data_IF_800701649397
#
_entry.id   IF_800701649397
#
_cell.length_a   1.000
_cell.length_b   1.000
_cell.length_c   1.000
_cell.angle_alpha   90.00
_cell.angle_beta   90.00
_cell.angle_gamma   90.00
#
_symmetry.space_group_name_H-M   'P 1'
#
loop_
_entity.id
_entity.type
_entity.pdbx_description
1 polymer ?
#
# COMPACT_ATOMS: atom_id res chain seq x y z
N UNK A 1 9.92 17.55 -28.59
CA UNK A 1 10.35 16.56 -28.33
C UNK A 1 9.68 15.99 -26.84
N UNK A 2 8.38 15.21 -26.56
CA UNK A 2 7.64 15.16 -25.66
C UNK A 2 8.64 13.36 -24.99
N UNK A 3 9.86 13.81 -24.41
CA UNK A 3 10.38 12.16 -24.35
C UNK A 3 9.26 11.20 -23.23
N UNK A 4 8.68 10.44 -23.42
CA UNK A 4 7.59 9.09 -23.35
C UNK A 4 8.79 9.11 -21.82
N UNK A 5 8.27 9.36 -20.88
CA UNK A 5 8.56 9.35 -19.49
C UNK A 5 8.42 7.74 -19.08
N UNK A 6 9.11 6.61 -18.58
CA UNK A 6 9.11 5.35 -18.73
C UNK A 6 8.61 4.89 -16.94
N UNK A 7 8.12 4.47 -16.73
CA UNK A 7 7.93 4.38 -15.37
C UNK A 7 9.02 3.89 -14.53
N UNK A 8 9.85 3.23 -14.98
CA UNK A 8 11.22 3.38 -14.16
C UNK A 8 12.00 5.22 -13.76
N UNK A 9 11.66 5.47 -14.90
CA UNK A 9 11.77 7.39 -14.84
C UNK A 9 11.35 7.94 -13.83
N UNK A 10 9.35 7.58 -13.85
CA UNK A 10 8.74 7.64 -12.27
C UNK A 10 9.43 7.35 -11.16
N UNK A 11 9.38 6.20 -10.91
CA UNK A 11 9.61 5.96 -9.87
C UNK A 11 11.50 5.89 -9.07
N UNK A 12 12.03 6.59 -9.98
CA UNK A 12 13.08 6.96 -9.58
C UNK A 12 13.56 8.45 -9.35
N UNK A 13 12.51 8.75 -9.37
CA UNK A 13 11.83 10.24 -9.45
C UNK A 13 11.10 10.20 -7.87
N UNK A 14 10.78 9.58 -7.15
CA UNK A 14 9.79 9.00 -6.23
C UNK A 14 11.14 8.73 -4.85
N UNK A 15 12.02 7.55 -5.54
CA UNK A 15 12.93 7.35 -4.64
C UNK A 15 13.41 8.46 -3.33
N UNK A 16 13.09 9.80 -3.24
CA UNK A 16 13.85 10.44 -2.39
C UNK A 16 13.09 10.50 -1.57
N UNK A 17 11.43 10.17 -1.68
CA UNK A 17 10.45 10.24 -0.47
C UNK A 17 10.65 9.32 0.07
N UNK A 18 10.58 8.11 -0.46
CA UNK A 18 10.58 7.02 0.25
C UNK A 18 11.42 6.23 1.28
N UNK A 19 12.49 7.51 1.09
CA UNK A 19 14.17 7.11 1.74
C UNK A 19 13.76 7.64 3.43
N UNK A 20 12.87 8.44 3.96
CA UNK A 20 12.24 9.09 4.99
C UNK A 20 11.00 8.08 5.62
N UNK A 21 10.45 7.52 5.27
CA UNK A 21 9.82 6.28 5.43
C UNK A 21 10.01 4.84 5.87
N UNK A 22 11.45 4.79 6.34
CA UNK A 22 11.98 3.52 6.20
C UNK A 22 11.46 2.66 7.41
N UNK A 23 11.00 2.94 8.08
CA UNK A 23 10.73 2.29 9.65
C UNK A 23 9.22 1.53 9.02
N UNK A 24 8.31 2.75 8.55
CA UNK A 24 7.17 2.34 7.90
C UNK A 24 7.16 1.09 7.31
N UNK A 25 7.84 1.45 5.99
CA UNK A 25 8.31 0.19 5.01
C UNK A 25 8.97 -1.40 5.99
N UNK A 26 9.24 -1.21 7.15
CA UNK A 26 10.28 -2.03 7.36
C UNK A 26 8.74 -2.63 8.38
N UNK A 27 8.19 -1.93 8.56
CA UNK A 27 6.80 -2.94 9.47
C UNK A 27 5.75 -2.78 8.26
N UNK A 28 5.81 -2.70 7.25
CA UNK A 28 4.70 -3.20 6.51
C UNK A 28 5.21 -4.69 5.84
N UNK A 29 6.52 -4.45 5.49
CA UNK A 29 7.39 -5.68 4.92
C UNK A 29 6.97 -7.23 6.13
N UNK A 30 7.16 -6.47 7.27
CA UNK A 30 7.16 -7.56 8.83
C UNK A 30 5.32 -8.26 8.40
N UNK A 31 4.82 -7.09 8.43
CA UNK A 31 3.37 -7.50 8.28
C UNK A 31 3.03 -8.43 7.18
N UNK A 32 3.94 -8.26 5.95
CA UNK A 32 3.33 -8.93 4.65
C UNK A 32 4.05 -10.51 4.73
N UNK A 33 5.56 -10.69 5.41
CA UNK A 33 5.47 -11.93 5.91
C UNK A 33 4.70 -12.54 6.35
N UNK A 34 3.71 -12.01 7.53
CA UNK A 34 3.26 -12.74 8.51
C UNK A 34 1.76 -12.73 7.88
N UNK A 35 1.46 -11.86 6.86
CA UNK A 35 0.20 -12.07 5.97
C UNK A 35 0.54 -13.43 5.65
N UNK A 36 1.72 -13.23 4.41
CA UNK A 36 2.42 -14.74 3.66
C UNK A 36 2.57 -16.24 4.41
N UNK A 37 2.97 -16.22 5.26
CA UNK A 37 3.46 -17.26 6.19
C UNK A 37 1.63 -17.79 7.20
N UNK A 38 1.04 -16.55 7.21
CA UNK A 38 -0.49 -16.99 7.81
C UNK A 38 -1.12 -17.29 6.89
N UNK A 39 -1.12 -16.88 5.37
CA UNK A 39 -1.83 -17.68 3.87
C UNK A 39 -1.52 -19.13 3.80
N UNK A 40 0.10 -19.52 3.53
CA UNK A 40 0.16 -20.58 3.65
C UNK A 40 0.18 -21.62 4.68
N UNK A 41 -0.05 -21.36 5.93
CA UNK A 41 -0.68 -22.29 7.42
C UNK A 41 -1.85 -22.43 7.03
N UNK A 42 -3.01 -21.69 6.99
CA UNK A 42 -4.21 -21.59 6.69
C UNK A 42 -4.45 -22.79 5.69
N UNK A 43 -3.60 -22.52 4.24
CA UNK A 43 -4.19 -23.77 3.12
C UNK A 43 -3.25 -25.15 3.55
N UNK A 44 -2.30 -25.14 4.09
CA UNK A 44 -2.00 -26.26 5.03
C UNK A 44 -2.83 -26.83 6.02
N UNK A 45 -3.30 -26.43 6.57
CA UNK A 45 -3.78 -26.61 7.67
C UNK A 45 -5.47 -27.53 7.52
N UNK A 46 -5.41 -27.11 5.74
CA UNK A 46 -6.97 -28.19 5.42
C UNK A 46 -7.16 -29.23 5.66
N UNK A 47 -5.59 -30.08 5.04
CA UNK A 47 -5.31 -31.34 4.79
C UNK A 47 -5.96 -32.23 6.15
N UNK A 48 -4.72 -31.84 7.27
CA UNK A 48 -5.27 -32.14 8.63
C UNK A 48 -6.53 -32.31 9.58
N UNK A 49 -7.11 -30.65 9.10
CA UNK A 49 -8.55 -31.01 9.00
C UNK A 49 -9.34 -32.05 8.97
N UNK A 50 -9.16 -31.95 7.64
CA UNK A 50 -10.19 -32.91 7.04
C UNK A 50 -9.51 -34.47 7.44
N UNK A 51 -8.68 -34.53 7.16
CA UNK A 51 -8.31 -36.39 7.51
C UNK A 51 -8.50 -36.60 9.64
N UNK A 52 -8.04 -35.57 9.96
CA UNK A 52 -7.75 -35.89 11.74
C UNK A 52 -9.82 -35.65 12.11
N UNK A 53 -10.13 -34.70 11.32
CA UNK A 53 -11.79 -34.44 12.16
C UNK A 53 -12.90 -35.10 11.32
N UNK A 54 -12.73 -35.48 9.94
CA UNK A 54 -13.76 -36.53 9.14
C UNK A 54 -13.52 -37.73 9.13
N UNK A 55 -12.58 -38.19 8.80
CA UNK A 55 -11.74 -39.70 8.65
C UNK A 55 -11.48 -40.25 10.12
N UNK A 56 -10.73 -39.79 11.12
CA UNK A 56 -10.26 -40.45 12.34
C UNK A 56 -10.99 -40.42 13.40
N UNK A 57 -12.24 -39.35 13.49
CA UNK A 57 -13.39 -38.85 14.24
C UNK A 57 -12.64 -38.75 15.78
N UNK A 58 -11.57 -38.15 16.17
CA UNK A 58 -10.79 -38.24 17.33
C UNK A 58 -10.98 -36.74 17.72
N UNK A 59 -12.03 -36.93 18.91
CA UNK A 59 -12.51 -35.67 19.54
C UNK A 59 -11.48 -34.63 20.53
N UNK A 60 -10.68 -35.22 20.56
CA UNK A 60 -9.51 -34.36 21.23
C UNK A 60 -8.83 -33.10 20.37
N UNK A 61 -8.74 -33.48 19.20
CA UNK A 61 -8.39 -32.99 17.89
C UNK A 61 -9.38 -32.36 17.40
N UNK A 62 -10.77 -32.43 17.66
CA UNK A 62 -11.88 -30.91 17.45
C UNK A 62 -12.08 -29.90 17.82
N UNK A 63 -11.41 -29.92 19.37
CA UNK A 63 -11.08 -28.64 19.76
C UNK A 63 -10.12 -27.90 19.64
N UNK A 64 -8.37 -28.56 19.30
CA UNK A 64 -7.67 -28.14 19.15
C UNK A 64 -7.28 -27.48 18.04
N UNK A 65 -7.58 -28.03 16.72
CA UNK A 65 -7.69 -27.85 15.28
C UNK A 65 -7.82 -26.51 15.02
N UNK A 66 -9.18 -26.96 15.30
CA UNK A 66 -10.35 -24.87 15.16
C UNK A 66 -9.58 -23.65 15.65
N UNK A 67 -8.94 -24.45 17.50
CA UNK A 67 -8.25 -23.34 17.77
C UNK A 67 -7.25 -22.42 17.22
N UNK A 68 -6.06 -23.45 16.66
CA UNK A 68 -5.22 -23.19 16.35
C UNK A 68 -5.46 -22.24 14.83
N UNK A 69 -6.35 -22.94 13.88
CA UNK A 69 -6.78 -21.89 12.81
C UNK A 69 -7.49 -20.50 13.07
N UNK A 70 -7.94 -20.32 14.34
CA UNK A 70 -8.72 -19.39 14.86
C UNK A 70 -7.26 -18.19 14.92
N UNK A 71 -5.99 -18.90 15.99
CA UNK A 71 -4.85 -17.98 16.36
C UNK A 71 -4.64 -17.84 14.62
N UNK A 72 -4.02 -18.98 13.50
CA UNK A 72 -3.16 -18.69 12.35
C UNK A 72 -4.31 -17.13 11.59
N UNK A 73 -5.43 -16.78 11.36
CA UNK A 73 -6.08 -16.19 11.05
C UNK A 73 -6.16 -14.73 11.89
N UNK A 74 -6.07 -14.66 12.96
CA UNK A 74 -5.80 -13.49 14.09
C UNK A 74 -4.60 -12.74 13.35
N UNK A 75 -3.12 -14.18 13.43
CA UNK A 75 -1.96 -13.07 13.37
C UNK A 75 -2.13 -13.07 11.87
N UNK A 76 -2.39 -13.70 10.82
CA UNK A 76 -2.54 -13.43 9.32
C UNK A 76 -3.09 -11.77 9.43
N UNK A 77 -4.66 -11.61 9.56
CA UNK A 77 -5.39 -10.60 9.73
C UNK A 77 -4.20 -8.95 10.49
N UNK A 78 -3.65 -9.56 11.23
CA UNK A 78 -3.07 -8.58 11.91
C UNK A 78 -2.10 -8.39 11.25
N UNK A 79 -0.93 -9.39 10.41
CA UNK A 79 -0.47 -8.94 9.50
C UNK A 79 -1.05 -7.88 8.32
N UNK A 80 -1.94 -8.27 7.66
CA UNK A 80 -2.89 -7.74 6.55
C UNK A 80 -2.73 -6.29 7.11
N UNK A 81 -3.51 -6.21 8.42
CA UNK A 81 -3.82 -4.59 8.70
C UNK A 81 -2.84 -3.90 8.49
N UNK A 82 -1.58 -4.18 9.26
CA UNK A 82 -0.22 -3.66 9.25
C UNK A 82 0.31 -2.93 7.55
N UNK A 83 0.16 -4.09 7.26
CA UNK A 83 0.82 -3.87 5.76
C UNK A 83 -0.35 -2.73 4.99
N UNK A 84 -1.25 -2.73 5.48
CA UNK A 84 -2.30 -1.76 4.81
C UNK A 84 -2.10 -0.66 5.04
N UNK A 85 -2.04 -0.37 6.47
CA UNK A 85 -2.25 0.55 6.79
C UNK A 85 -1.14 1.58 6.75
N UNK A 86 0.09 0.77 7.05
CA UNK A 86 1.87 1.95 6.51
C UNK A 86 1.50 1.90 5.58
N UNK A 87 1.33 1.07 4.44
CA UNK A 87 1.54 1.69 2.81
C UNK A 87 0.59 2.62 2.55
N UNK A 88 -0.73 2.51 2.90
CA UNK A 88 -2.04 3.69 3.05
C UNK A 88 -1.18 4.93 3.74
N UNK A 89 -0.58 5.08 4.40
CA UNK A 89 0.26 6.20 5.35
C UNK A 89 1.52 6.72 4.44
N UNK A 90 2.44 6.04 4.11
CA UNK A 90 3.48 6.26 3.17
C UNK A 90 2.69 7.12 2.09
N UNK A 91 1.78 6.16 1.05
CA UNK A 91 0.88 6.70 0.06
C UNK A 91 0.13 8.46 0.03
N UNK A 92 -0.33 7.86 1.55
CA UNK A 92 -1.19 9.42 2.06
C UNK A 92 -0.46 10.66 2.12
N UNK A 93 0.71 10.42 3.20
CA UNK A 93 1.84 11.62 3.38
C UNK A 93 2.86 11.97 2.33
N UNK A 94 2.97 11.00 1.32
CA UNK A 94 4.03 11.01 0.07
C UNK A 94 3.16 12.41 -0.88
N UNK A 95 1.57 11.95 -1.06
CA UNK A 95 1.20 13.00 -1.80
C UNK A 95 0.77 14.36 -0.80
N UNK A 96 0.82 14.52 0.39
CA UNK A 96 0.93 15.28 0.71
C UNK A 96 2.01 16.49 0.97
N UNK A 97 3.06 16.12 1.09
CA UNK A 97 4.21 16.77 0.71
C UNK A 97 4.20 17.13 -1.11
N UNK A 98 3.69 16.35 -1.93
CA UNK A 98 3.58 16.54 -3.40
C UNK A 98 3.30 17.51 -4.03
N UNK A 99 1.83 17.57 -3.10
CA UNK A 99 0.63 19.15 -3.10
C UNK A 99 1.40 20.42 -2.69
N UNK A 100 1.84 19.80 -1.46
CA UNK A 100 2.64 21.15 -0.89
C UNK A 100 4.03 21.89 -1.74
N UNK A 101 4.71 21.03 -2.54
CA UNK A 101 5.35 21.07 -3.18
C UNK A 101 4.97 21.82 -4.59
N UNK A 102 3.82 21.81 -4.81
CA UNK A 102 3.31 22.28 -6.19
C UNK A 102 2.50 23.12 -5.61
N UNK A 103 2.11 23.48 -4.49
CA UNK A 103 1.24 24.80 -4.35
C UNK A 103 2.58 25.65 -3.82
N UNK A 104 3.16 25.69 -3.53
CA UNK A 104 4.00 26.18 -3.16
C UNK A 104 5.06 27.00 -3.87
N UNK A 105 5.19 26.14 -5.42
CA UNK A 105 5.46 26.65 -6.43
C UNK A 105 5.17 27.35 -7.23
N UNK A 106 3.64 27.01 -7.31
CA UNK A 106 2.48 27.90 -7.65
C UNK A 106 2.30 29.19 -7.35
N UNK A 107 2.65 29.65 -6.33
CA UNK A 107 2.26 30.76 -5.86
C UNK A 107 3.36 31.77 -5.54
N UNK A 108 4.49 31.07 -6.31
CA UNK A 108 5.79 32.12 -6.66
C UNK A 108 5.60 32.77 -7.83
N UNK A 109 4.61 31.98 -8.82
CA UNK A 109 5.30 32.28 -9.99
C UNK A 109 4.43 34.17 -10.16
N UNK A 110 5.12 34.50 -11.21
CA UNK A 110 4.64 36.15 -12.10
C UNK A 110 3.59 36.13 -12.19
N UNK A 111 2.75 37.43 -12.27
CA UNK A 111 1.44 37.97 -12.37
C UNK A 111 0.89 37.20 -13.93
N UNK A 112 2.27 37.12 -14.83
CA UNK A 112 2.24 37.45 -16.37
C UNK A 112 1.77 35.65 -16.58
N UNK A 113 2.18 34.93 -15.75
CA UNK A 113 1.75 33.44 -16.07
C UNK A 113 0.52 33.00 -15.32
N UNK A 114 -0.04 33.78 -14.61
CA UNK A 114 -1.45 33.69 -14.35
C UNK A 114 -2.42 34.56 -15.47
N UNK A 115 -1.76 35.59 -15.99
CA UNK A 115 -2.44 35.98 -17.14
C UNK A 115 -2.49 35.06 -18.42
N UNK A 116 -1.54 34.32 -18.96
CA UNK A 116 -1.39 33.31 -19.73
C UNK A 116 -2.12 31.76 -19.52
N UNK A 117 -2.41 31.86 -18.55
CA UNK A 117 -3.19 30.41 -18.31
C UNK A 117 -4.13 30.67 -17.12
N UNK A 118 -5.29 30.32 -17.58
CA UNK A 118 -6.92 30.48 -17.07
C UNK A 118 -6.60 29.55 -15.76
N UNK A 119 -6.92 30.46 -14.64
CA UNK A 119 -7.01 29.74 -13.09
C UNK A 119 -7.58 29.16 -12.66
N UNK A 120 -8.65 28.99 -13.77
CA UNK A 120 -9.78 27.36 -13.43
C UNK A 120 -9.08 26.46 -14.01
N UNK A 121 -7.71 26.33 -14.89
CA UNK A 121 -7.16 25.61 -15.24
C UNK A 121 -6.41 24.93 -14.41
N UNK A 122 -5.51 25.74 -13.80
CA UNK A 122 -4.33 25.65 -12.70
C UNK A 122 -4.98 25.49 -11.94
N UNK A 123 -6.51 25.63 -11.30
CA UNK A 123 -7.06 24.50 -10.02
C UNK A 123 -7.47 23.46 -10.43
N UNK A 124 -7.91 23.10 -11.54
CA UNK A 124 -7.82 21.69 -11.86
C UNK A 124 -6.74 20.92 -11.97
N UNK A 125 -5.71 21.11 -12.63
CA UNK A 125 -4.22 20.56 -12.56
C UNK A 125 -3.79 20.20 -11.28
N UNK A 126 -3.72 21.63 -10.30
CA UNK A 126 -3.19 21.12 -9.16
C UNK A 126 -4.32 20.39 -7.94
N UNK A 127 -5.59 19.91 -8.44
CA UNK A 127 -6.61 19.45 -7.66
C UNK A 127 -6.28 17.86 -8.20
N UNK A 128 -6.63 17.95 -9.76
CA UNK A 128 -7.63 16.39 -10.12
C UNK A 128 -6.15 15.68 -10.92
N UNK A 129 -4.85 16.31 -11.43
CA UNK A 129 -4.06 15.91 -11.79
C UNK A 129 -3.21 15.58 -10.82
N UNK A 130 -2.92 16.27 -9.45
CA UNK A 130 -2.33 15.60 -8.32
C UNK A 130 -3.28 14.50 -7.83
N UNK A 131 -4.25 14.23 -7.91
CA UNK A 131 -5.71 13.12 -7.36
C UNK A 131 -5.24 11.40 -7.86
N UNK A 132 -4.65 11.99 -9.81
CA UNK A 132 -4.29 11.06 -10.40
C UNK A 132 -3.28 10.36 -10.10
N UNK A 133 -2.23 11.49 -9.44
CA UNK A 133 -0.92 11.16 -9.28
C UNK A 133 -1.16 10.49 -7.74
N UNK A 134 -2.29 11.03 -6.59
CA UNK A 134 -2.02 9.93 -5.49
C UNK A 134 -3.00 8.88 -5.39
N UNK A 135 -3.74 8.20 -6.55
CA UNK A 135 -4.04 6.92 -7.11
C UNK A 135 -2.95 6.09 -7.14
N UNK A 136 -2.15 6.86 -8.31
CA UNK A 136 -0.91 5.94 -8.68
C UNK A 136 -0.20 5.31 -7.38
N UNK A 137 0.53 6.74 -6.71
CA UNK A 137 1.28 6.16 -5.67
C UNK A 137 0.73 5.67 -4.34
N UNK A 138 -0.45 5.61 -4.10
CA UNK A 138 -1.32 5.48 -2.82
C UNK A 138 -2.07 3.61 -2.87
N UNK A 139 -2.07 3.35 -4.31
CA UNK A 139 -2.80 2.08 -4.52
C UNK A 139 -1.65 1.37 -5.31
N UNK A 140 -1.62 1.98 -6.38
CA UNK A 140 -0.76 0.90 -7.24
C UNK A 140 0.66 0.38 -7.31
N UNK A 141 1.37 1.35 -6.26
CA UNK A 141 2.83 0.89 -6.16
C UNK A 141 2.49 -0.06 -4.90
N UNK A 142 1.62 0.44 -3.70
CA UNK A 142 1.71 -0.88 -3.12
C UNK A 142 0.90 -1.84 -3.65
N UNK A 143 0.44 -2.03 -4.09
CA UNK A 143 -0.33 -3.56 -4.56
C UNK A 143 0.92 -4.36 -5.32
N UNK A 144 1.61 -3.33 -6.18
CA UNK A 144 2.92 -4.15 -6.97
C UNK A 144 3.24 -4.60 -6.24
N UNK A 145 3.56 -4.41 -4.98
CA UNK A 145 4.46 -4.77 -3.75
C UNK A 145 3.78 -6.21 -3.04
N UNK A 146 2.36 -6.11 -3.17
CA UNK A 146 1.96 -6.64 -2.57
C UNK A 146 1.58 -8.24 -3.63
N UNK A 147 1.27 -8.07 -4.49
CA UNK A 147 1.10 -9.48 -5.36
C UNK A 147 2.41 -9.75 -5.52
#
# INVERSE_FOLDING_TARGET
MHKDMTLKDVLIRFKPFYKKYKKEFAIAIFGMILTSIGTAGSFASLKPILDYIFVEKNEALLYTLPFLLVIIYILKNLGFYLQTYYLSFIGMDTLRILRFKVLKNLLKLDMDFFKRNRSGELVSRCTNDINALQSIVSNIIPDFFRE
#
